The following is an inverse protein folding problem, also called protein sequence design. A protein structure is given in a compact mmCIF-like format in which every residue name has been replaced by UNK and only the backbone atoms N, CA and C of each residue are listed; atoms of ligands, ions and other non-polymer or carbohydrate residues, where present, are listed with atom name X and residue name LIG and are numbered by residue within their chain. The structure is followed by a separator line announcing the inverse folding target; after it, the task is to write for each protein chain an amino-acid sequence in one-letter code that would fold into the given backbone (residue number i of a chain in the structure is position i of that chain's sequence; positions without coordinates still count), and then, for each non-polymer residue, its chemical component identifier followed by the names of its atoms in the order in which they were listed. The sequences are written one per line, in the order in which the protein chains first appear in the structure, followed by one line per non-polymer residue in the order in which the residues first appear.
data_IF_106827933608
#
_entry.id   IF_106827933608
#
_cell.length_a   1.000
_cell.length_b   1.000
_cell.length_c   1.000
_cell.angle_alpha   90.00
_cell.angle_beta   90.00
_cell.angle_gamma   90.00
#
_symmetry.space_group_name_H-M   'P 1'
#
loop_
_entity.id
_entity.type
_entity.pdbx_description
1 polymer ?
#
# COMPACT_ATOMS: atom_id res chain seq x y z
N UNK A 1 36.76 -13.39 -7.75
CA UNK A 1 37.26 -13.60 -6.54
C UNK A 1 38.04 -12.56 -6.05
N UNK A 2 39.45 -12.31 -7.12
CA UNK A 2 40.66 -11.82 -6.45
C UNK A 2 40.35 -10.66 -6.87
N UNK A 3 39.90 -9.84 -7.59
CA UNK A 3 39.59 -8.60 -7.86
C UNK A 3 38.65 -8.03 -6.67
N UNK A 4 37.90 -8.50 -6.24
CA UNK A 4 36.49 -8.22 -5.50
C UNK A 4 37.57 -8.37 -3.74
N UNK A 5 38.31 -9.22 -3.82
CA UNK A 5 39.25 -9.08 -2.08
C UNK A 5 40.02 -7.60 -2.43
N UNK A 6 41.13 -7.46 -3.39
CA UNK A 6 42.00 -6.51 -4.04
C UNK A 6 40.91 -4.92 -4.05
N UNK A 7 39.58 -4.87 -4.32
CA UNK A 7 38.76 -3.56 -4.40
C UNK A 7 38.46 -3.58 -2.87
N UNK A 8 38.44 -4.52 -2.19
CA UNK A 8 37.87 -4.08 -0.63
C UNK A 8 39.12 -3.97 -0.55
N UNK A 9 40.21 -4.52 -0.40
CA UNK A 9 41.51 -4.40 0.40
C UNK A 9 41.54 -2.17 -0.09
N UNK A 10 41.71 -2.28 -1.49
CA UNK A 10 42.56 -0.68 -1.95
C UNK A 10 41.40 0.15 -0.97
N UNK A 11 40.17 -0.06 -0.89
CA UNK A 11 38.77 0.81 0.08
C UNK A 11 39.19 0.99 1.54
N UNK A 12 39.50 0.10 2.11
CA UNK A 12 40.52 -0.10 3.20
C UNK A 12 41.16 0.88 3.32
N UNK A 13 42.26 0.48 2.85
CA UNK A 13 44.11 1.14 2.90
C UNK A 13 43.59 2.64 2.47
N UNK A 14 43.13 2.65 2.19
CA UNK A 14 42.51 4.11 1.17
C UNK A 14 42.06 5.02 1.99
N UNK A 15 41.21 4.13 2.85
CA UNK A 15 39.54 4.78 3.65
C UNK A 15 38.58 5.50 2.35
N UNK A 16 38.68 4.72 1.07
CA UNK A 16 37.44 4.66 0.26
C UNK A 16 36.07 4.69 0.58
N UNK A 17 35.29 5.75 0.62
CA UNK A 17 34.14 5.78 0.94
C UNK A 17 33.21 6.20 -0.66
N UNK A 18 33.09 5.00 -1.19
CA UNK A 18 32.14 4.92 -2.79
C UNK A 18 30.78 4.53 -2.67
N UNK A 19 30.16 5.58 -2.93
CA UNK A 19 28.28 5.78 -3.27
C UNK A 19 28.08 4.39 -4.47
N UNK A 20 28.69 4.22 -5.30
CA UNK A 20 28.78 2.75 -5.87
C UNK A 20 29.49 1.97 -5.97
N UNK A 21 29.37 0.51 -6.82
CA UNK A 21 30.56 0.02 -6.78
C UNK A 21 31.22 0.43 -7.67
N UNK A 22 32.71 0.48 -8.06
CA UNK A 22 33.37 0.82 -8.77
C UNK A 22 33.53 0.02 -10.04
N UNK A 23 34.02 1.32 -10.66
CA UNK A 23 33.82 0.35 -12.29
C UNK A 23 35.53 -0.33 -12.76
N UNK A 24 35.28 -1.29 -12.91
CA UNK A 24 36.65 -1.83 -13.33
C UNK A 24 37.18 -2.25 -14.64
N UNK A 25 37.68 -1.35 -15.01
CA UNK A 25 38.17 -1.02 -16.47
C UNK A 25 39.61 -2.25 -16.61
N UNK A 26 39.79 -3.71 -17.39
CA UNK A 26 40.70 -4.66 -17.44
C UNK A 26 41.56 -3.95 -19.12
N UNK A 27 42.75 -3.28 -18.38
CA UNK A 27 44.17 -3.06 -19.84
C UNK A 27 44.60 -4.65 -20.20
N UNK A 28 44.79 -6.00 -19.41
CA UNK A 28 45.54 -7.07 -19.75
C UNK A 28 44.93 -8.01 -18.38
N UNK A 29 45.38 -9.32 -18.36
CA UNK A 29 44.81 -10.54 -17.59
C UNK A 29 45.23 -10.33 -16.40
N UNK A 30 46.03 -8.84 -16.16
CA UNK A 30 46.76 -8.67 -14.88
C UNK A 30 47.00 -7.81 -14.12
N UNK A 31 46.33 -6.37 -15.19
CA UNK A 31 46.60 -4.86 -14.91
C UNK A 31 45.05 -4.40 -15.16
N UNK A 32 44.95 -3.78 -14.27
CA UNK A 32 43.21 -2.99 -14.37
C UNK A 32 43.07 -1.92 -13.85
N UNK A 33 42.00 -0.81 -14.32
CA UNK A 33 42.02 0.38 -13.33
C UNK A 33 41.01 0.44 -12.63
N UNK A 34 40.64 1.06 -11.35
CA UNK A 34 39.39 1.09 -10.62
C UNK A 34 38.82 2.72 -10.66
N UNK A 35 37.72 2.61 -11.00
CA UNK A 35 37.47 4.31 -10.84
C UNK A 35 36.09 4.13 -9.84
N UNK A 36 36.72 5.13 -8.28
CA UNK A 36 35.41 4.70 -7.39
C UNK A 36 34.88 6.60 -7.55
N UNK A 37 33.36 6.37 -7.35
CA UNK A 37 32.58 7.51 -7.18
C UNK A 37 32.55 8.01 -5.37
N UNK A 38 33.31 8.78 -5.39
CA UNK A 38 33.32 9.42 -4.07
C UNK A 38 32.58 10.35 -3.70
N UNK A 39 31.89 10.42 -2.17
CA UNK A 39 30.90 11.59 -1.74
C UNK A 39 31.34 13.11 -2.30
N UNK A 40 30.68 13.66 -2.77
CA UNK A 40 31.05 14.94 -2.82
C UNK A 40 31.62 15.45 -1.53
N UNK A 41 32.08 16.08 -1.16
CA UNK A 41 32.42 17.12 0.18
C UNK A 41 31.69 18.62 -0.23
N UNK A 42 30.86 18.30 0.11
CA UNK A 42 29.63 19.44 0.22
C UNK A 42 30.27 20.36 1.25
N UNK A 43 31.00 21.93 0.92
CA UNK A 43 31.15 23.10 2.24
C UNK A 43 30.12 23.48 2.34
N UNK A 44 29.40 23.48 3.48
CA UNK A 44 28.01 24.29 3.79
C UNK A 44 28.40 26.04 3.62
N UNK A 45 29.38 26.46 4.08
CA UNK A 45 29.94 27.70 3.79
C UNK A 45 29.80 28.25 1.87
N UNK A 46 30.10 27.44 1.14
CA UNK A 46 29.87 27.40 -0.41
C UNK A 46 28.29 27.11 -1.02
N UNK A 47 27.15 26.49 -0.08
CA UNK A 47 25.85 26.94 -0.77
C UNK A 47 24.99 28.47 -0.33
N UNK A 48 24.97 28.83 -1.30
CA UNK A 48 24.15 29.98 -1.99
C UNK A 48 22.93 29.86 -0.74
N UNK A 49 22.92 30.72 0.15
CA UNK A 49 21.80 30.79 0.89
C UNK A 49 20.42 31.47 -0.41
N UNK A 50 19.72 30.41 -0.50
CA UNK A 50 18.11 30.65 -1.04
C UNK A 50 17.21 30.79 -0.88
N UNK A 51 16.99 31.93 -0.48
CA UNK A 51 15.12 32.84 0.17
C UNK A 51 14.41 31.33 -0.17
N UNK A 52 14.17 30.62 0.84
CA UNK A 52 13.35 29.10 0.26
C UNK A 52 11.89 29.91 1.18
N UNK A 53 10.81 30.01 0.72
CA UNK A 53 9.46 30.15 0.95
C UNK A 53 8.82 29.22 1.73
N UNK A 54 8.96 29.29 3.32
CA UNK A 54 8.48 27.93 4.14
C UNK A 54 6.59 28.08 4.06
N UNK A 55 6.30 26.95 3.34
CA UNK A 55 5.21 26.61 3.31
C UNK A 55 4.92 26.07 4.76
N UNK A 56 3.75 27.02 5.13
CA UNK A 56 3.09 26.50 6.57
C UNK A 56 1.71 26.59 6.39
N UNK A 57 1.23 25.28 6.93
CA UNK A 57 -0.26 24.49 7.00
C UNK A 57 -0.11 24.63 8.68
N UNK A 58 -1.57 24.49 8.86
CA UNK A 58 -2.01 24.16 10.03
C UNK A 58 -3.56 23.40 9.53
N UNK A 59 -4.06 22.60 10.40
CA UNK A 59 -4.63 21.20 11.02
C UNK A 59 -5.97 22.17 11.26
N UNK A 60 -6.99 22.31 10.24
CA UNK A 60 -8.62 22.94 10.56
C UNK A 60 -9.04 21.84 11.18
N UNK A 61 -10.30 22.07 11.78
CA UNK A 61 -11.52 21.64 11.85
C UNK A 61 -12.29 20.46 11.08
N UNK A 62 -12.57 21.35 9.97
CA UNK A 62 -12.55 20.78 9.09
C UNK A 62 -12.09 19.49 8.38
N UNK A 63 -10.61 19.73 8.25
CA UNK A 63 -9.26 18.46 7.73
C UNK A 63 -9.91 17.23 8.95
N UNK A 64 -9.73 17.72 10.52
CA UNK A 64 -10.19 16.71 11.27
C UNK A 64 -11.53 15.82 11.38
N UNK A 65 -12.58 16.84 10.64
CA UNK A 65 -14.18 16.23 10.51
C UNK A 65 -14.27 15.20 9.18
N UNK A 66 -13.29 15.55 7.86
CA UNK A 66 -13.20 14.82 6.72
C UNK A 66 -12.53 14.07 7.48
N UNK A 67 -11.33 13.89 8.21
CA UNK A 67 -10.73 12.55 8.04
C UNK A 67 -11.47 11.78 9.05
N UNK A 68 -11.93 12.22 10.31
CA UNK A 68 -12.88 11.16 11.29
C UNK A 68 -14.19 10.49 9.90
N UNK A 69 -14.57 10.95 9.37
CA UNK A 69 -15.49 10.48 8.38
C UNK A 69 -15.08 8.99 6.70
N UNK A 70 -13.85 9.80 6.76
CA UNK A 70 -12.81 8.94 6.17
C UNK A 70 -12.65 7.90 6.95
N UNK A 71 -11.77 7.71 8.35
CA UNK A 71 -12.03 6.53 8.84
C UNK A 71 -13.01 5.69 9.24
N UNK A 72 -14.21 6.43 9.21
CA UNK A 72 -15.63 5.44 9.64
C UNK A 72 -15.56 4.81 8.32
N UNK A 73 -15.77 5.41 7.06
CA UNK A 73 -16.06 4.54 6.16
C UNK A 73 -14.65 3.69 5.67
N UNK A 74 -13.30 3.26 6.22
CA UNK A 74 -12.50 2.53 6.19
C UNK A 74 -12.75 1.19 7.17
N UNK A 75 -13.25 1.29 8.66
CA UNK A 75 -13.16 0.55 9.35
C UNK A 75 -14.79 0.27 9.61
N UNK A 76 -14.80 -1.14 9.49
CA UNK A 76 -16.36 -1.55 9.86
C UNK A 76 -16.34 -2.95 10.16
N UNK A 77 -17.42 -3.31 11.04
CA UNK A 77 -17.44 -4.80 11.75
C UNK A 77 -18.20 -5.21 10.56
N UNK A 78 -18.39 -7.16 10.74
CA UNK A 78 -18.81 -7.71 9.64
C UNK A 78 -20.27 -8.45 10.07
N UNK A 79 -20.86 -8.50 9.80
CA UNK A 79 -22.20 -9.24 10.42
C UNK A 79 -22.50 -10.46 9.40
N UNK A 80 -22.87 -11.53 9.84
CA UNK A 80 -23.06 -12.69 8.80
C UNK A 80 -24.46 -12.82 8.39
N UNK A 81 -24.59 -12.84 6.90
CA UNK A 81 -26.02 -12.57 6.11
C UNK A 81 -26.20 -13.89 5.45
N UNK A 82 -27.34 -13.99 5.31
CA UNK A 82 -28.36 -15.36 4.50
C UNK A 82 -27.88 -15.00 2.68
N UNK A 83 -28.72 -13.58 2.37
CA UNK A 83 -28.49 -13.49 0.95
C UNK A 83 -27.28 -12.44 1.31
N UNK A 84 -26.56 -12.41 -0.19
CA UNK A 84 -25.66 -11.21 -0.16
C UNK A 84 -26.12 -9.92 -1.22
N UNK A 85 -26.19 -8.73 -0.59
CA UNK A 85 -25.99 -7.20 -1.60
C UNK A 85 -24.92 -6.69 -1.72
N UNK A 86 -25.20 -5.33 -2.04
CA UNK A 86 -24.15 -4.79 -2.97
C UNK A 86 -23.04 -4.39 -1.84
N UNK A 87 -22.85 -4.51 -0.49
CA UNK A 87 -22.21 -4.16 0.50
C UNK A 87 -21.76 -5.00 1.21
N UNK A 88 -21.93 -6.26 0.34
CA UNK A 88 -21.29 -7.27 1.13
C UNK A 88 -20.40 -8.33 0.71
N UNK A 89 -19.24 -8.80 1.65
CA UNK A 89 -18.24 -9.83 1.51
C UNK A 89 -18.32 -11.34 1.27
N UNK A 90 -18.26 -11.89 0.51
CA UNK A 90 -18.02 -13.22 -0.03
C UNK A 90 -16.91 -14.04 0.52
N UNK A 91 -17.17 -14.73 1.55
CA UNK A 91 -15.99 -15.85 1.38
C UNK A 91 -16.57 -17.50 0.79
N UNK A 92 -15.56 -17.62 -0.28
CA UNK A 92 -16.22 -19.20 -1.06
C UNK A 92 -14.85 -19.99 -1.15
N UNK A 93 -15.31 -21.12 -1.67
CA UNK A 93 -13.90 -22.07 -1.66
C UNK A 93 -14.09 -23.10 -3.24
N UNK A 94 -13.22 -22.25 -3.89
CA UNK A 94 -13.03 -23.02 -5.72
C UNK A 94 -12.90 -24.48 -5.75
N UNK A 95 -13.94 -25.08 -6.04
CA UNK A 95 -14.08 -26.47 -6.24
C UNK A 95 -13.27 -27.42 -7.18
N UNK A 96 -13.85 -26.14 -8.41
CA UNK A 96 -12.86 -26.33 -9.67
C UNK A 96 -13.21 -25.50 -10.77
N UNK A 97 -11.90 -25.01 -11.08
CA UNK A 97 -11.40 -24.04 -11.99
C UNK A 97 -10.74 -24.21 -13.61
N UNK A 98 -11.19 -23.99 -14.41
CA UNK A 98 -10.86 -23.21 -15.68
C UNK A 98 -10.39 -22.46 -16.16
N UNK A 99 -9.19 -21.81 -16.36
CA UNK A 99 -9.26 -20.75 -17.24
C UNK A 99 -7.95 -21.26 -18.18
N UNK A 100 -8.19 -20.65 -19.54
CA UNK A 100 -7.69 -21.27 -20.74
C UNK A 100 -6.37 -19.64 -20.31
N UNK A 101 -6.91 -18.94 -20.21
CA UNK A 101 -5.67 -17.63 -20.18
C UNK A 101 -4.34 -17.72 -18.93
N UNK A 102 -4.72 -17.48 -18.14
CA UNK A 102 -3.92 -17.90 -17.09
C UNK A 102 -4.92 -17.72 -15.84
N UNK A 103 -4.34 -18.03 -14.45
CA UNK A 103 -4.98 -18.44 -13.47
C UNK A 103 -5.02 -16.56 -12.51
N UNK A 104 -6.67 -16.56 -12.58
CA UNK A 104 -7.34 -15.41 -12.10
C UNK A 104 -7.25 -15.66 -10.14
N UNK A 105 -7.37 -16.47 -10.29
CA UNK A 105 -7.19 -17.15 -8.68
C UNK A 105 -6.08 -18.09 -8.34
N UNK A 106 -4.84 -17.71 -7.62
CA UNK A 106 -3.83 -18.93 -6.99
C UNK A 106 -4.10 -19.48 -5.56
N UNK A 107 -5.00 -19.00 -5.63
CA UNK A 107 -5.72 -19.64 -3.74
C UNK A 107 -6.91 -20.17 -4.10
N UNK A 108 -7.41 -21.51 -3.15
CA UNK A 108 -8.55 -22.28 -3.33
C UNK A 108 -9.24 -21.68 -2.04
N UNK A 109 -9.42 -21.19 -1.48
CA UNK A 109 -10.46 -20.20 -0.66
C UNK A 109 -10.39 -18.58 -1.24
N UNK A 110 -11.13 -17.79 -1.51
CA UNK A 110 -11.11 -16.47 -2.38
C UNK A 110 -12.39 -15.59 -1.34
N UNK A 111 -11.74 -14.47 -1.20
CA UNK A 111 -12.82 -13.28 -0.61
C UNK A 111 -13.05 -12.53 -1.74
N UNK A 112 -14.23 -12.34 -1.71
CA UNK A 112 -14.61 -10.94 -2.69
C UNK A 112 -15.62 -10.02 -2.26
N UNK A 113 -14.96 -8.72 -1.93
CA UNK A 113 -16.16 -7.56 -1.76
C UNK A 113 -16.90 -7.18 -2.74
N UNK A 114 -17.99 -7.02 -2.56
CA UNK A 114 -18.97 -6.61 -3.83
C UNK A 114 -18.73 -4.95 -3.86
N UNK A 115 -18.42 -4.49 -3.12
CA UNK A 115 -18.22 -3.17 -3.09
C UNK A 115 -16.85 -2.46 -3.79
N UNK A 116 -15.84 -2.95 -3.87
CA UNK A 116 -14.77 -2.87 -4.65
C UNK A 116 -15.24 -2.39 -5.84
N UNK A 117 -14.44 -1.13 -6.28
CA UNK A 117 -14.42 -0.75 -7.72
C UNK A 117 -13.62 -1.53 -8.63
N UNK A 118 -13.75 -2.08 -9.90
CA UNK A 118 -13.03 -2.63 -10.71
C UNK A 118 -13.51 -2.08 -12.23
N UNK A 119 -12.66 -2.07 -13.09
CA UNK A 119 -12.79 -1.74 -14.48
C UNK A 119 -12.58 -3.03 -15.15
N UNK A 120 -11.91 -4.47 -14.53
CA UNK A 120 -12.29 -5.49 -15.03
C UNK A 120 -13.21 -6.32 -15.51
N UNK A 121 -13.65 -6.63 -16.51
CA UNK A 121 -15.28 -7.29 -17.00
C UNK A 121 -15.17 -8.46 -16.48
N UNK A 122 -14.54 -9.28 -16.04
CA UNK A 122 -14.69 -10.76 -15.58
C UNK A 122 -14.44 -10.58 -14.31
N UNK A 123 -14.21 -9.55 -13.40
CA UNK A 123 -14.84 -9.06 -11.89
C UNK A 123 -16.05 -8.76 -11.95
N UNK A 124 -16.19 -7.88 -12.70
CA UNK A 124 -17.61 -7.00 -12.85
C UNK A 124 -18.86 -8.57 -13.00
N UNK A 125 -18.37 -9.17 -14.02
CA UNK A 125 -19.30 -10.28 -13.79
C UNK A 125 -19.42 -11.22 -12.73
N UNK A 126 -18.01 -11.64 -12.17
CA UNK A 126 -18.13 -12.54 -11.12
C UNK A 126 -19.14 -11.83 -9.82
N UNK A 127 -18.84 -10.25 -10.02
CA UNK A 127 -19.76 -9.73 -8.99
C UNK A 127 -21.33 -9.86 -9.26
N UNK A 128 -21.72 -9.64 -10.20
CA UNK A 128 -23.13 -10.35 -10.54
C UNK A 128 -23.66 -11.26 -10.34
N UNK A 129 -23.15 -12.26 -10.81
CA UNK A 129 -23.42 -13.73 -10.06
C UNK A 129 -23.51 -14.21 -8.60
N UNK A 130 -22.35 -13.11 -8.09
CA UNK A 130 -22.45 -13.20 -6.69
C UNK A 130 -23.19 -12.51 -5.79
N UNK A 131 -23.90 -11.29 -6.86
CA UNK A 131 -25.34 -10.63 -6.33
C UNK A 131 -26.43 -11.20 -6.05
N UNK A 132 -27.14 -11.26 -4.74
CA UNK A 132 -28.17 -12.31 -4.13
C UNK A 132 -28.41 -13.84 -3.99
N UNK A 133 -26.74 -14.49 -3.74
CA UNK A 133 -27.20 -16.07 -3.86
C UNK A 133 -27.50 -15.97 -2.17
N UNK A 134 -27.35 -17.21 -2.15
CA UNK A 134 -27.62 -17.59 -0.77
C UNK A 134 -25.90 -18.29 0.08
N UNK A 135 -26.24 -18.02 1.06
CA UNK A 135 -25.01 -18.50 1.98
C UNK A 135 -25.22 -19.87 1.98
N UNK A 136 -23.65 -21.29 2.21
CA UNK A 136 -23.73 -22.32 1.56
C UNK A 136 -24.33 -22.48 0.41
N UNK A 137 -24.32 -22.12 -0.77
CA UNK A 137 -25.16 -22.55 -1.97
C UNK A 137 -23.58 -22.65 -2.64
N UNK A 138 -23.77 -23.31 -3.53
CA UNK A 138 -22.95 -23.88 -4.72
C UNK A 138 -23.19 -22.42 -5.82
N UNK A 139 -21.94 -22.21 -6.36
CA UNK A 139 -21.65 -21.23 -7.30
C UNK A 139 -21.28 -21.82 -8.79
N UNK A 140 -21.58 -21.77 -9.84
CA UNK A 140 -20.99 -21.86 -11.28
C UNK A 140 -21.22 -20.68 -12.01
N UNK A 141 -19.84 -20.53 -12.30
CA UNK A 141 -19.50 -18.95 -12.93
C UNK A 141 -18.96 -19.30 -14.76
N UNK A 142 -19.30 -18.69 -15.49
CA UNK A 142 -18.47 -18.55 -16.35
C UNK A 142 -18.69 -17.32 -17.06
N UNK A 143 -17.34 -17.18 -18.02
CA UNK A 143 -17.22 -15.98 -18.70
C UNK A 143 -15.82 -15.91 -19.17
N UNK A 144 -15.57 -15.40 -20.35
CA UNK A 144 -14.85 -15.19 -21.46
C UNK A 144 -13.97 -16.04 -20.99
N UNK A 145 -14.00 -17.63 -21.08
CA UNK A 145 -13.25 -19.13 -20.81
C UNK A 145 -12.89 -19.39 -20.11
N UNK A 146 -13.24 -18.35 -18.58
CA UNK A 146 -12.83 -19.13 -17.53
C UNK A 146 -14.61 -19.37 -17.06
N UNK A 147 -14.18 -20.94 -16.30
CA UNK A 147 -15.12 -21.44 -15.77
C UNK A 147 -14.62 -21.35 -14.28
N UNK A 148 -15.52 -21.25 -13.09
CA UNK A 148 -15.72 -21.69 -11.62
C UNK A 148 -16.93 -22.00 -11.31
N UNK A 149 -16.31 -23.52 -10.20
CA UNK A 149 -17.25 -24.14 -9.70
C UNK A 149 -16.80 -23.80 -8.20
N UNK A 150 -17.18 -22.93 -7.60
CA UNK A 150 -17.19 -22.93 -6.10
C UNK A 150 -18.37 -23.11 -5.13
N UNK A 151 -18.09 -23.24 -4.05
CA UNK A 151 -19.31 -23.26 -2.81
C UNK A 151 -19.34 -22.02 -1.78
N UNK A 152 -20.27 -21.51 -1.56
CA UNK A 152 -20.49 -20.57 -0.57
C UNK A 152 -19.89 -21.05 0.66
N UNK A 153 -19.13 -20.34 1.48
CA UNK A 153 -18.74 -20.28 2.97
C UNK A 153 -19.42 -19.56 4.01
N UNK A 154 -18.97 -18.32 3.40
CA UNK A 154 -19.45 -17.00 4.42
C UNK A 154 -20.22 -16.30 3.29
N UNK A 155 -21.18 -15.51 4.05
CA UNK A 155 -21.24 -14.19 3.16
C UNK A 155 -21.45 -13.16 4.58
N UNK A 156 -21.17 -11.98 4.72
CA UNK A 156 -20.63 -11.03 5.69
C UNK A 156 -21.49 -9.63 4.88
N UNK A 157 -22.27 -9.32 5.75
CA UNK A 157 -22.42 -7.39 5.10
C UNK A 157 -21.45 -6.18 5.88
N UNK A 158 -20.86 -5.72 5.77
CA UNK A 158 -19.99 -4.50 6.60
C UNK A 158 -20.79 -3.73 6.65
N UNK A 159 -20.66 -3.14 8.20
CA UNK A 159 -21.50 -2.64 9.19
C UNK A 159 -20.52 -1.18 9.51
N UNK A 160 -21.13 -0.44 8.81
CA UNK A 160 -19.78 0.75 9.17
C UNK A 160 -19.95 2.02 10.66
N UNK A 161 -19.35 2.32 11.17
CA UNK A 161 -19.41 3.22 12.33
C UNK A 161 -20.71 4.22 11.98
N UNK A 162 -21.72 4.48 12.45
CA UNK A 162 -23.00 5.77 12.65
C UNK A 162 -21.68 6.76 13.64
N UNK A 163 -21.43 6.48 15.12
CA UNK A 163 -21.21 7.12 15.75
C UNK A 163 -19.57 7.19 16.09
N UNK A 164 -18.88 8.27 16.71
CA UNK A 164 -17.52 7.86 17.23
C UNK A 164 -17.46 6.78 18.29
N UNK A 165 -18.68 6.39 19.22
CA UNK A 165 -18.65 5.47 19.66
C UNK A 165 -18.32 3.51 19.51
N UNK A 166 -19.25 3.62 18.06
CA UNK A 166 -19.00 2.80 17.14
C UNK A 166 -17.64 2.61 17.02
N UNK A 167 -16.90 3.27 16.10
CA UNK A 167 -15.96 3.70 15.78
C UNK A 167 -14.85 3.40 16.74
N UNK A 168 -15.01 3.89 18.28
CA UNK A 168 -14.25 3.47 19.10
C UNK A 168 -14.27 1.66 19.62
N UNK A 169 -15.34 1.35 19.69
CA UNK A 169 -15.68 -0.51 19.41
C UNK A 169 -14.74 -0.83 18.69
N UNK A 170 -14.86 -0.28 17.54
CA UNK A 170 -13.99 -1.33 16.43
C UNK A 170 -12.58 -1.14 16.36
N UNK A 171 -12.35 0.06 16.41
CA UNK A 171 -10.64 0.26 17.03
C UNK A 171 -10.18 -0.40 17.96
N UNK A 172 -11.03 -0.05 19.03
CA UNK A 172 -10.58 -1.20 20.45
C UNK A 172 -9.88 -0.30 21.50
N UNK A 173 -10.57 1.22 21.18
CA UNK A 173 -9.78 2.65 21.99
C UNK A 173 -10.30 2.78 23.61
N UNK A 174 -9.59 3.24 24.39
CA UNK A 174 -10.68 3.48 25.60
C UNK A 174 -11.74 4.92 25.52
N UNK A 175 -11.34 5.91 25.05
CA UNK A 175 -12.08 6.86 25.09
C UNK A 175 -12.35 7.49 23.73
N UNK A 176 -13.37 8.80 23.68
CA UNK A 176 -13.36 9.82 22.45
C UNK A 176 -12.18 10.53 22.50
N UNK A 177 -11.67 10.61 23.52
CA UNK A 177 -10.69 11.27 23.29
C UNK A 177 -9.31 10.64 22.89
N UNK A 178 -8.93 9.57 23.17
CA UNK A 178 -7.90 8.78 22.22
C UNK A 178 -8.27 9.18 21.16
N UNK A 179 -9.46 8.58 20.57
CA UNK A 179 -9.46 8.75 19.29
C UNK A 179 -9.07 10.24 18.58
N UNK A 180 -9.33 10.94 19.59
CA UNK A 180 -9.23 12.53 18.95
C UNK A 180 -7.64 13.09 18.75
N UNK A 181 -6.84 12.46 19.67
CA UNK A 181 -5.57 12.25 19.84
C UNK A 181 -4.81 11.73 19.11
N UNK A 182 -5.71 10.44 18.13
CA UNK A 182 -5.08 9.98 17.61
C UNK A 182 -5.10 10.75 16.30
N UNK A 183 -6.24 11.29 16.09
CA UNK A 183 -6.26 11.77 14.43
C UNK A 183 -5.56 12.89 14.06
N UNK A 184 -5.08 13.69 15.54
CA UNK A 184 -4.82 14.98 15.28
C UNK A 184 -3.04 14.65 15.34
N UNK A 185 -2.90 13.73 15.46
CA UNK A 185 -1.49 13.12 15.95
C UNK A 185 -1.22 12.53 14.30
N UNK A 186 -1.91 11.49 13.78
CA UNK A 186 -2.08 11.57 12.42
C UNK A 186 -1.68 12.64 11.20
N UNK A 187 -2.90 13.86 11.57
CA UNK A 187 -2.87 14.62 10.64
C UNK A 187 -1.76 15.51 11.14
N UNK A 188 -1.18 16.06 11.86
CA UNK A 188 -0.03 16.79 12.07
C UNK A 188 1.32 15.82 11.26
N UNK A 189 1.42 14.62 11.53
CA UNK A 189 2.21 14.01 10.78
C UNK A 189 2.64 14.01 9.51
N UNK A 190 1.20 13.63 8.42
CA UNK A 190 0.98 13.65 7.51
C UNK A 190 1.32 14.94 6.98
N UNK A 191 0.95 16.44 7.45
CA UNK A 191 1.39 17.78 7.13
C UNK A 191 2.63 17.66 7.49
N UNK A 192 3.38 17.52 8.68
CA UNK A 192 4.65 17.72 8.45
C UNK A 192 5.38 17.42 7.48
N UNK A 193 5.04 16.01 6.41
CA UNK A 193 5.47 15.00 5.89
C UNK A 193 5.73 15.99 4.93
N UNK A 194 4.41 16.60 3.95
CA UNK A 194 4.22 17.47 2.90
C UNK A 194 4.77 18.27 2.85
N UNK A 195 4.60 19.26 3.94
CA UNK A 195 5.46 20.05 4.46
C UNK A 195 7.07 19.84 4.04
N UNK A 196 7.98 19.04 4.55
CA UNK A 196 9.32 18.84 4.16
C UNK A 196 9.05 18.35 2.75
N UNK A 197 8.62 17.36 2.13
CA UNK A 197 8.45 17.34 0.16
C UNK A 197 8.25 18.50 -0.33
N UNK A 198 7.59 19.37 -0.01
CA UNK A 198 7.49 20.79 -0.28
C UNK A 198 8.70 21.56 -0.54
N UNK A 199 9.48 21.54 0.76
CA UNK A 199 10.98 22.12 1.10
C UNK A 199 11.90 21.39 0.25
N UNK A 200 11.66 20.17 0.07
CA UNK A 200 13.00 19.25 -0.88
C UNK A 200 12.73 19.81 -2.74
N UNK A 201 11.53 19.68 -3.02
CA UNK A 201 10.37 19.80 -4.19
C UNK A 201 11.43 21.22 -4.67
N UNK A 202 11.12 22.00 -3.83
CA UNK A 202 11.79 23.79 -3.94
C UNK A 202 13.07 23.96 -3.86
N UNK A 203 14.19 23.27 -2.89
CA UNK A 203 15.43 23.10 -3.08
C UNK A 203 15.71 22.19 -4.67
N UNK A 204 15.00 21.92 -5.30
CA UNK A 204 15.70 21.14 -6.31
C UNK A 204 15.31 21.55 -8.01
N UNK A 205 14.38 22.74 -7.69
CA UNK A 205 14.32 24.18 -8.66
C UNK A 205 15.55 24.73 -9.03
#
# INVERSE_FOLDING_TARGET
EEVSKNINKISEDEKIQSLIQPDVNFKDNYNFTLAFYLKPEIKMDELKTSEIEKVTSEVTKKDIDDFREKVRKEYYSLESIDISDENSVIDFEILNYEDEQKKLFSQKEVRVDLNTQTKEEVFLDLKKALLKIKNKSDINFSTKGIKINAQIKDINKKIYPKNDDELIKILKLKSTKELNDKIDNKLNEDMNYLQKEFFIEDLLK
#
